data_IF_262856905133
#
_entry.id   IF_262856905133
#
_cell.length_a   1.000
_cell.length_b   1.000
_cell.length_c   1.000
_cell.angle_alpha   90.00
_cell.angle_beta   90.00
_cell.angle_gamma   90.00
#
_symmetry.space_group_name_H-M   'P 1'
#
loop_
_entity.id
_entity.type
_entity.pdbx_description
1 polymer ?
#
# COMPACT_ATOMS: atom_id res chain seq x y z
N UNK A 1 4.45 -7.02 10.02
CA UNK A 1 6.13 -6.65 9.37
C UNK A 1 6.67 -5.54 9.80
N UNK A 2 7.74 -4.71 9.09
CA UNK A 2 8.08 -3.48 9.63
C UNK A 2 8.06 -2.74 8.22
N UNK A 3 9.13 -1.76 8.60
CA UNK A 3 8.74 -0.34 7.64
C UNK A 3 8.69 -0.42 6.27
N UNK A 4 9.98 -0.92 5.45
CA UNK A 4 10.22 -1.35 4.29
C UNK A 4 8.81 -2.16 3.43
N UNK A 5 9.09 -3.26 4.10
CA UNK A 5 7.96 -4.36 3.48
C UNK A 5 6.43 -4.01 2.96
N UNK A 6 6.50 -3.03 4.52
CA UNK A 6 4.46 -2.42 4.14
C UNK A 6 4.86 -1.21 2.81
N UNK A 7 5.80 -0.56 2.99
CA UNK A 7 5.64 0.33 1.74
C UNK A 7 6.55 0.19 0.41
N UNK A 8 6.95 -0.92 0.11
CA UNK A 8 7.57 -1.22 -0.99
C UNK A 8 7.25 -2.47 -1.85
N UNK A 9 6.15 -3.42 -0.15
CA UNK A 9 5.64 -4.61 -1.34
C UNK A 9 4.28 -3.52 -1.44
N UNK A 10 3.39 -3.02 -0.73
CA UNK A 10 2.01 -2.18 -0.82
C UNK A 10 2.21 -1.53 -2.04
N UNK A 11 3.33 -0.94 -2.59
CA UNK A 11 3.79 0.03 -4.05
C UNK A 11 3.61 -1.25 -4.65
N UNK A 12 4.86 -2.15 -5.00
CA UNK A 12 4.71 -3.03 -5.75
C UNK A 12 3.46 -3.51 -6.15
N UNK A 13 2.68 -4.21 -5.13
CA UNK A 13 1.72 -5.15 -5.39
C UNK A 13 0.47 -4.37 -5.84
N UNK A 14 0.07 -2.98 -5.81
CA UNK A 14 -0.69 -2.24 -6.41
C UNK A 14 -0.30 -1.80 -7.90
N UNK A 15 0.90 -1.59 -8.14
CA UNK A 15 0.93 -1.36 -9.24
C UNK A 15 1.18 -2.22 -10.79
N UNK A 16 1.01 -3.42 -9.54
CA UNK A 16 0.87 -4.72 -10.31
C UNK A 16 -0.32 -4.56 -10.75
N UNK A 17 -1.24 -4.92 -9.80
CA UNK A 17 -2.96 -4.57 -9.93
C UNK A 17 -3.32 -4.30 -10.98
N UNK A 18 -3.44 -2.80 -10.69
CA UNK A 18 -3.39 -1.83 -11.98
C UNK A 18 -3.31 -2.47 -13.49
N UNK A 19 -1.84 -2.46 -13.31
CA UNK A 19 -1.26 -3.33 -15.05
C UNK A 19 -2.07 -4.21 -15.41
N UNK A 20 -2.32 -5.51 -14.57
CA UNK A 20 -3.29 -6.27 -14.96
C UNK A 20 -4.91 -5.69 -15.18
N UNK A 21 -5.80 -5.33 -14.70
CA UNK A 21 -6.61 -4.80 -14.69
C UNK A 21 -6.73 -3.61 -16.14
N UNK A 22 -5.82 -3.23 -16.08
CA UNK A 22 -5.38 -2.01 -17.74
C UNK A 22 -5.30 -3.12 -18.83
N UNK A 23 -4.45 -4.43 -18.23
CA UNK A 23 -4.54 -5.33 -19.34
C UNK A 23 -5.78 -5.83 -19.62
N UNK A 24 -6.42 -6.27 -19.03
CA UNK A 24 -7.86 -7.17 -18.81
C UNK A 24 -9.23 -6.17 -19.70
N UNK A 25 -8.81 -4.69 -19.34
CA UNK A 25 -9.75 -3.43 -19.27
C UNK A 25 -9.50 -3.63 -21.28
N UNK A 26 -8.32 -3.30 -22.03
CA UNK A 26 -7.97 -3.39 -22.85
C UNK A 26 -8.39 -4.56 -24.16
N UNK A 27 -7.88 -5.88 -23.78
CA UNK A 27 -8.70 -6.95 -24.23
C UNK A 27 -10.15 -7.10 -24.39
N UNK A 28 -10.98 -6.65 -23.57
CA UNK A 28 -12.08 -6.72 -23.48
C UNK A 28 -12.35 -5.74 -24.55
N UNK A 29 -12.11 -4.51 -24.35
CA UNK A 29 -12.62 -3.50 -25.22
C UNK A 29 -11.92 -4.17 -26.90
N UNK A 30 -11.04 -4.70 -27.01
CA UNK A 30 -10.46 -5.42 -28.36
C UNK A 30 -11.64 -5.98 -28.90
N UNK A 31 -12.21 -7.28 -27.83
CA UNK A 31 -12.86 -8.14 -28.42
C UNK A 31 -14.14 -8.00 -28.29
N UNK A 32 -14.94 -6.65 -27.93
CA UNK A 32 -16.10 -5.75 -28.31
C UNK A 32 -16.21 -5.15 -29.11
N UNK A 33 -14.87 -4.90 -29.88
CA UNK A 33 -14.21 -3.89 -30.79
C UNK A 33 -14.18 -5.16 -32.66
N UNK A 34 -13.50 -5.76 -32.06
CA UNK A 34 -13.20 -7.27 -32.97
C UNK A 34 -14.28 -8.14 -33.50
N UNK A 35 -15.62 -7.39 -33.21
CA UNK A 35 -17.05 -8.20 -33.96
C UNK A 35 -16.98 -7.86 -35.55
N UNK A 36 -16.01 -6.48 -35.80
CA UNK A 36 -15.97 -6.02 -37.52
C UNK A 36 -14.37 -6.25 -37.84
N UNK A 37 -13.97 -7.12 -38.52
CA UNK A 37 -13.36 -7.50 -39.62
C UNK A 37 -13.07 -6.40 -40.95
N UNK A 38 -11.52 -6.11 -41.72
CA UNK A 38 -10.25 -6.76 -41.50
C UNK A 38 -9.43 -5.49 -41.60
N UNK A 39 -8.14 -5.91 -41.34
CA UNK A 39 -7.11 -6.19 -42.10
C UNK A 39 -5.88 -6.21 -41.39
N UNK A 40 -5.02 -6.56 -42.16
CA UNK A 40 -3.77 -6.47 -41.87
C UNK A 40 -2.49 -4.90 -41.97
N UNK A 41 -1.78 -4.80 -41.04
CA UNK A 41 -0.45 -3.87 -41.42
C UNK A 41 0.27 -4.06 -40.23
N UNK A 42 1.58 -4.55 -41.07
CA UNK A 42 2.87 -4.65 -39.97
C UNK A 42 3.94 -3.33 -40.21
N UNK A 43 3.89 -2.79 -39.55
CA UNK A 43 4.77 -1.94 -39.39
C UNK A 43 5.34 -1.54 -37.66
N UNK A 44 6.72 -0.92 -37.76
CA UNK A 44 7.18 -0.12 -36.76
C UNK A 44 7.42 -1.05 -34.99
N UNK A 45 8.33 -1.65 -35.28
CA UNK A 45 9.31 -2.05 -33.66
C UNK A 45 9.82 -0.56 -33.24
N UNK A 46 8.35 -0.04 -32.24
CA UNK A 46 8.58 1.44 -31.91
C UNK A 46 9.29 0.78 -30.34
N UNK A 47 10.91 0.91 -30.36
CA UNK A 47 11.16 1.03 -29.00
C UNK A 47 10.70 0.93 -27.75
N UNK A 48 9.89 0.26 -26.75
CA UNK A 48 9.03 0.70 -25.89
C UNK A 48 9.87 0.93 -24.96
N UNK A 49 9.85 2.10 -24.56
CA UNK A 49 10.18 2.59 -23.64
C UNK A 49 10.19 2.26 -22.32
N UNK A 50 11.73 1.79 -21.46
CA UNK A 50 11.58 0.93 -20.52
C UNK A 50 10.55 0.61 -19.59
N UNK A 51 9.91 -0.84 -19.73
CA UNK A 51 9.28 -1.88 -18.96
C UNK A 51 8.67 -1.35 -17.65
N UNK A 52 9.89 -0.69 -17.33
CA UNK A 52 9.67 -0.49 -15.70
C UNK A 52 8.72 1.45 -15.34
N UNK A 53 8.90 1.97 -16.52
CA UNK A 53 8.20 3.51 -16.70
C UNK A 53 7.11 2.79 -16.67
N UNK A 54 6.34 1.93 -17.58
CA UNK A 54 4.79 2.01 -17.72
C UNK A 54 3.85 1.68 -16.31
N UNK A 55 4.50 0.75 -15.63
CA UNK A 55 4.59 0.07 -14.39
C UNK A 55 3.83 0.82 -13.04
N UNK A 56 4.83 1.93 -13.19
CA UNK A 56 4.74 2.98 -11.91
C UNK A 56 4.04 3.95 -12.41
N UNK A 57 3.81 4.15 -13.82
CA UNK A 57 2.84 5.49 -14.76
C UNK A 57 1.51 4.42 -14.68
N UNK A 58 1.24 3.23 -14.90
CA UNK A 58 -0.30 3.64 -14.43
C UNK A 58 -0.77 3.13 -13.11
N UNK A 59 0.26 3.24 -12.49
CA UNK A 59 -0.06 3.29 -10.79
C UNK A 59 -0.39 4.50 -10.84
N UNK A 60 0.62 5.62 -11.06
CA UNK A 60 0.03 6.76 -10.87
C UNK A 60 -1.42 8.04 -11.44
N UNK A 61 -1.96 6.72 -12.40
CA UNK A 61 -2.56 7.50 -13.45
C UNK A 61 -4.18 7.08 -12.82
N UNK A 62 -3.85 5.97 -12.00
CA UNK A 62 -5.33 5.55 -10.73
C UNK A 62 -5.28 5.95 -9.11
N UNK A 63 -4.11 5.91 -8.70
CA UNK A 63 -4.31 6.53 -7.50
C UNK A 63 -3.05 7.51 -7.06
N UNK A 64 -3.40 8.04 -6.21
CA UNK A 64 -2.27 8.87 -5.55
C UNK A 64 -1.16 8.30 -4.50
N UNK A 65 0.05 7.88 -4.91
CA UNK A 65 0.87 7.02 -4.90
C UNK A 65 1.58 8.19 -3.09
N UNK A 66 1.82 9.18 -2.89
CA UNK A 66 1.73 9.89 -1.44
C UNK A 66 0.23 8.53 -0.56
N UNK A 67 -0.25 8.88 -0.72
CA UNK A 67 -1.41 8.92 0.09
C UNK A 67 -1.45 7.20 0.21
N UNK A 68 -1.73 6.25 -0.78
CA UNK A 68 -1.13 5.16 -0.85
C UNK A 68 0.07 4.92 0.26
N UNK A 69 0.78 5.38 -0.18
CA UNK A 69 2.34 5.10 0.72
C UNK A 69 1.81 5.33 2.52
N UNK A 70 1.49 6.40 2.54
CA UNK A 70 0.59 7.08 4.07
C UNK A 70 -0.14 5.75 4.52
N UNK A 71 -0.98 5.37 3.73
CA UNK A 71 -2.06 4.69 4.44
C UNK A 71 -1.62 2.83 4.59
N UNK A 72 -0.29 2.85 3.64
CA UNK A 72 0.08 1.84 3.57
C UNK A 72 1.08 1.57 5.29
N UNK A 73 1.21 2.77 6.05
CA UNK A 73 1.73 2.78 7.22
C UNK A 73 0.89 3.62 8.36
N UNK A 74 -0.39 3.73 7.86
CA UNK A 74 -1.07 4.82 8.77
C UNK A 74 -1.39 4.34 10.08
N UNK A 75 -1.55 2.62 10.27
CA UNK A 75 -1.90 1.95 11.42
C UNK A 75 -0.84 1.99 12.07
N UNK A 76 0.34 1.61 11.41
CA UNK A 76 1.50 1.36 12.55
C UNK A 76 1.27 3.11 13.25
N UNK A 77 1.68 4.22 12.39
CA UNK A 77 1.55 5.46 12.89
C UNK A 77 0.92 6.13 13.63
N UNK A 78 -0.63 5.47 14.38
CA UNK A 78 -1.44 5.39 14.87
C UNK A 78 -1.30 4.74 15.87
N UNK A 79 -1.12 3.44 16.01
CA UNK A 79 -1.43 2.57 16.84
C UNK A 79 -0.01 2.25 17.95
N UNK A 80 1.09 2.75 17.23
CA UNK A 80 2.46 2.15 18.04
C UNK A 80 2.55 3.34 19.19
N UNK A 81 2.32 4.95 18.87
CA UNK A 81 2.44 5.71 19.85
C UNK A 81 1.14 5.85 20.99
N UNK A 82 0.06 5.37 20.37
CA UNK A 82 -0.85 4.77 21.48
C UNK A 82 -0.54 3.64 22.33
N UNK A 83 -0.40 2.59 21.22
CA UNK A 83 -0.15 1.58 22.51
C UNK A 83 0.45 1.12 23.48
N UNK A 84 2.16 1.60 22.78
CA UNK A 84 3.41 1.00 23.41
C UNK A 84 3.81 2.43 23.69
N UNK A 85 3.50 4.32 23.80
CA UNK A 85 4.21 5.27 24.43
C UNK A 85 3.32 6.03 25.28
N UNK A 86 2.21 5.74 24.68
CA UNK A 86 1.23 6.60 25.98
C UNK A 86 0.29 6.02 26.34
N UNK A 87 -0.06 5.30 26.18
CA UNK A 87 -1.36 4.01 27.16
C UNK A 87 -0.56 2.64 26.99
N UNK A 88 0.70 2.52 27.49
CA UNK A 88 1.61 1.28 27.50
C UNK A 88 0.95 0.43 28.42
N UNK A 89 0.78 1.25 29.88
CA UNK A 89 0.11 0.16 30.74
C UNK A 89 -1.25 -0.10 30.42
N UNK A 90 -2.07 0.43 30.02
CA UNK A 90 -3.86 -0.22 29.20
C UNK A 90 -3.99 -1.36 28.84
N UNK A 91 -3.13 -0.59 27.11
CA UNK A 91 -3.22 -1.98 25.93
C UNK A 91 -1.74 -2.25 25.41
N UNK A 92 -0.33 -2.05 26.26
CA UNK A 92 0.59 -2.62 25.64
C UNK A 92 0.89 -3.18 24.62
N UNK A 93 0.34 -3.07 23.17
CA UNK A 93 0.03 -3.58 22.19
C UNK A 93 0.20 -2.37 21.04
N UNK A 94 1.18 -2.78 19.95
CA UNK A 94 1.20 -1.33 18.51
C UNK A 94 -0.43 -1.99 17.46
N UNK A 95 -0.93 -2.73 18.19
CA UNK A 95 -2.04 -3.54 17.14
C UNK A 95 -3.17 -3.09 17.75
N UNK A 96 -3.45 -2.11 17.51
CA UNK A 96 -5.37 -1.78 18.49
C UNK A 96 -6.68 -1.25 17.74
N UNK A 97 -6.73 0.12 17.57
CA UNK A 97 -7.73 0.43 17.14
C UNK A 97 -7.78 0.49 15.35
N UNK A 98 -6.75 1.14 14.98
CA UNK A 98 -6.12 1.26 13.25
C UNK A 98 -5.93 0.23 12.33
N UNK A 99 -5.42 -1.03 13.10
CA UNK A 99 -5.55 -2.16 12.68
C UNK A 99 -6.91 -3.17 12.63
N UNK A 100 -7.90 -2.60 13.23
CA UNK A 100 -8.96 -3.15 13.23
C UNK A 100 -10.11 -3.16 11.54
N UNK A 101 -10.96 -3.85 11.19
CA UNK A 101 -11.81 -4.10 9.68
C UNK A 101 -12.72 -2.65 10.34
N UNK A 102 -12.93 -2.14 11.13
CA UNK A 102 -14.09 -1.45 11.39
C UNK A 102 -13.01 0.26 11.02
N UNK A 103 -11.88 0.50 11.18
CA UNK A 103 -11.28 1.62 11.12
C UNK A 103 -11.38 1.69 9.33
N UNK A 104 -10.80 0.45 9.07
CA UNK A 104 -10.27 0.22 7.09
C UNK A 104 -12.05 0.24 7.04
N UNK A 105 -12.80 0.35 7.33
CA UNK A 105 -14.65 0.31 6.67
C UNK A 105 -14.88 1.73 7.04
N UNK A 106 -14.29 2.42 7.87
CA UNK A 106 -14.51 4.18 7.93
C UNK A 106 -13.93 4.93 7.59
N UNK A 107 -12.48 4.25 7.10
CA UNK A 107 -11.41 5.21 6.46
C UNK A 107 -12.47 5.03 4.83
N UNK A 108 -12.40 3.96 4.32
CA UNK A 108 -12.90 3.34 3.16
C UNK A 108 -14.55 4.75 2.74
N UNK A 109 -15.15 4.44 3.84
CA UNK A 109 -16.80 5.68 3.57
C UNK A 109 -16.14 6.73 3.53
N UNK A 110 -15.28 7.04 4.37
CA UNK A 110 -14.95 8.71 4.48
C UNK A 110 -14.12 8.88 2.67
N UNK A 111 -13.08 7.94 2.40
CA UNK A 111 -12.63 8.61 1.48
C UNK A 111 -13.52 7.92 0.22
N UNK A 112 -14.76 7.01 -0.20
CA UNK A 112 -15.79 7.64 -0.85
C UNK A 112 -16.64 8.82 -0.59
N UNK A 113 -16.58 9.40 0.28
CA UNK A 113 -17.79 10.92 0.58
C UNK A 113 -16.79 11.69 0.41
N UNK A 114 -15.47 11.77 0.53
CA UNK A 114 -14.33 12.85 -0.30
C UNK A 114 -14.22 12.71 -1.73
N UNK A 115 -14.68 11.60 -2.42
CA UNK A 115 -14.55 11.29 -3.95
C UNK A 115 -15.71 12.09 -3.88
N UNK A 116 -17.37 11.93 -3.29
CA UNK A 116 -18.00 12.23 -4.03
C UNK A 116 -18.43 13.95 -3.58
N UNK A 117 -17.77 14.21 -3.03
CA UNK A 117 -17.74 15.62 -2.80
C UNK A 117 -17.12 16.47 -3.54
N UNK A 118 -15.53 16.07 -3.38
CA UNK A 118 -14.21 17.12 -4.01
C UNK A 118 -13.81 16.66 -5.52
N UNK A 119 -14.41 15.14 -5.69
CA UNK A 119 -13.67 14.43 -7.21
C UNK A 119 -12.56 13.80 -6.55
N UNK A 120 -11.82 14.13 -5.42
CA UNK A 120 -10.63 13.92 -5.19
C UNK A 120 -10.42 11.94 -4.58
N UNK A 121 -9.80 11.56 -5.16
CA UNK A 121 -9.16 9.89 -5.30
C UNK A 121 -8.37 9.44 -3.44
N UNK A 122 -7.74 10.51 -3.07
CA UNK A 122 -6.50 10.70 -1.84
C UNK A 122 -7.44 9.71 -0.47
N UNK A 123 -8.41 9.92 -0.71
CA UNK A 123 -8.77 9.03 0.78
C UNK A 123 -9.33 7.46 0.51
N UNK A 124 -9.74 7.44 -0.70
CA UNK A 124 -9.32 5.68 -1.63
C UNK A 124 -8.18 5.38 -1.57
N UNK A 125 -7.29 6.10 -1.86
CA UNK A 125 -5.90 5.96 -1.91
C UNK A 125 -5.62 5.17 -0.63
N UNK A 126 -5.42 6.16 0.22
CA UNK A 126 -5.33 6.21 1.64
C UNK A 126 -6.05 4.69 2.09
N UNK A 127 -7.27 4.19 1.87
CA UNK A 127 -7.76 3.29 1.83
C UNK A 127 -6.99 1.60 1.55
N UNK A 128 -6.53 2.21 0.28
CA UNK A 128 -6.08 0.40 -0.46
C UNK A 128 -4.35 0.02 0.21
N UNK A 129 -3.88 1.27 0.33
CA UNK A 129 -2.67 1.35 1.71
C UNK A 129 -3.22 0.73 2.74
N UNK A 130 -3.64 1.16 3.31
CA UNK A 130 -4.22 0.38 4.65
C UNK A 130 -4.65 -1.22 4.52
N UNK A 131 -5.59 -1.81 3.28
CA UNK A 131 -6.21 -2.74 3.38
C UNK A 131 -4.88 -3.69 2.66
N UNK A 132 -3.47 -3.63 2.21
CA UNK A 132 -2.13 -3.80 2.16
C UNK A 132 -1.37 -3.79 3.60
N UNK A 133 -1.56 -3.27 4.46
CA UNK A 133 -0.96 -2.94 5.71
C UNK A 133 -1.51 -4.07 6.53
N UNK A 134 -3.15 -4.17 6.43
CA UNK A 134 -3.76 -5.08 7.59
C UNK A 134 -3.55 -6.72 6.85
N UNK A 135 -2.86 -6.86 5.55
CA UNK A 135 -3.23 -7.83 4.99
C UNK A 135 -1.52 -8.45 5.24
N UNK A 136 -0.30 -7.27 5.27
CA UNK A 136 0.88 -7.66 5.13
C UNK A 136 1.22 -8.01 7.15
N UNK A 137 0.84 -7.39 7.77
CA UNK A 137 0.72 -7.64 9.02
C UNK A 137 0.19 -9.21 9.24
N UNK A 138 -0.50 -9.92 8.40
CA UNK A 138 -1.40 -11.21 8.63
C UNK A 138 -2.43 -11.05 10.18
N UNK A 139 -3.36 -9.79 9.78
CA UNK A 139 -4.03 -9.37 10.99
C UNK A 139 -5.41 -10.63 10.66
N UNK A 140 -5.54 -11.35 9.73
CA UNK A 140 -6.30 -12.76 9.78
C UNK A 140 -5.87 -13.56 11.13
N UNK A 141 -4.68 -13.83 11.64
CA UNK A 141 -4.06 -14.38 12.52
C UNK A 141 -4.47 -13.77 13.99
N UNK A 142 -5.16 -12.34 13.99
CA UNK A 142 -5.20 -12.08 14.87
C UNK A 142 -6.91 -11.61 15.06
N UNK A 143 -7.82 -12.46 15.25
CA UNK A 143 -9.57 -12.46 14.56
C UNK A 143 -10.37 -11.01 15.91
N UNK A 144 -9.55 -11.42 16.48
CA UNK A 144 -10.39 -10.38 18.01
C UNK A 144 -9.52 -9.01 18.08
N UNK A 145 -8.55 -8.61 16.98
CA UNK A 145 -8.18 -7.12 17.12
C UNK A 145 -8.99 -6.79 15.31
N UNK A 146 -8.94 -7.48 14.47
CA UNK A 146 -9.31 -7.76 13.11
C UNK A 146 -10.76 -7.50 13.15
N UNK A 147 -11.54 -7.93 14.19
CA UNK A 147 -12.84 -7.80 14.13
C UNK A 147 -13.52 -7.33 15.39
N UNK A 148 -12.60 -6.37 15.82
CA UNK A 148 -12.93 -5.44 16.91
C UNK A 148 -14.06 -4.41 16.71
N UNK A 149 -15.14 -4.34 17.43
CA UNK A 149 -15.34 -4.30 18.73
C UNK A 149 -16.25 -5.84 18.76
N UNK A 150 -16.61 -6.58 17.25
CA UNK A 150 -17.68 -7.48 17.37
C UNK A 150 -16.85 -8.56 18.09
N UNK A 151 -15.66 -9.10 18.29
CA UNK A 151 -15.09 -10.85 18.92
C UNK A 151 -14.48 -9.85 20.16
N UNK A 152 -14.81 -8.87 20.54
CA UNK A 152 -14.56 -8.50 22.10
C UNK A 152 -14.13 -6.69 22.64
N UNK A 153 -13.78 -6.54 23.73
CA UNK A 153 -13.36 -5.25 23.59
C UNK A 153 -12.10 -5.01 23.66
N UNK A 154 -11.54 -5.63 24.49
CA UNK A 154 -10.09 -5.78 25.14
C UNK A 154 -9.05 -6.12 24.03
N UNK A 155 -7.89 -5.78 23.80
CA UNK A 155 -6.79 -5.81 22.66
C UNK A 155 -5.53 -6.74 23.62
N UNK A 156 -5.52 -7.81 22.90
CA UNK A 156 -4.08 -8.72 23.59
C UNK A 156 -2.80 -7.83 24.35
N UNK A 157 -2.57 -7.94 25.39
CA UNK A 157 -0.84 -7.49 25.81
C UNK A 157 0.00 -8.16 25.37
N UNK A 158 0.95 -7.43 24.55
CA UNK A 158 2.13 -8.12 24.62
C UNK A 158 3.43 -7.51 25.74
N UNK A 159 4.54 -8.16 25.86
CA UNK A 159 5.26 -7.65 26.48
C UNK A 159 6.17 -6.31 25.18
N UNK A 160 5.89 -5.37 26.53
CA UNK A 160 6.40 -3.66 25.57
C UNK A 160 8.11 -3.67 25.57
N UNK A 161 8.52 -3.81 27.08
CA UNK A 161 9.46 -3.64 27.41
C UNK A 161 10.94 -3.99 26.48
N UNK A 162 11.90 -3.50 26.05
CA UNK A 162 12.94 -3.40 24.90
C UNK A 162 12.68 -3.68 23.67
N UNK A 163 10.81 -3.48 23.51
CA UNK A 163 10.60 -3.16 22.12
C UNK A 163 11.35 -2.91 20.71
N UNK A 164 12.74 -1.73 21.17
CA UNK A 164 13.72 -1.45 19.81
C UNK A 164 14.41 -2.57 19.94
N UNK A 165 15.46 -3.28 20.46
CA UNK A 165 15.96 -4.17 21.28
C UNK A 165 15.26 -5.63 20.13
N UNK A 166 13.97 -6.12 20.49
CA UNK A 166 13.23 -6.81 19.97
C UNK A 166 13.12 -6.71 18.18
N UNK A 167 13.05 -5.52 18.04
CA UNK A 167 12.68 -5.60 16.50
C UNK A 167 13.44 -5.45 16.09
N UNK A 168 14.92 -5.24 16.58
CA UNK A 168 16.52 -5.09 15.98
C UNK A 168 16.97 -6.73 16.08
N UNK A 169 16.60 -7.49 16.91
CA UNK A 169 16.66 -8.61 17.05
C UNK A 169 15.81 -9.67 15.79
N UNK A 170 14.55 -9.47 15.67
CA UNK A 170 13.56 -10.10 14.87
C UNK A 170 14.05 -9.91 13.40
N UNK A 171 14.41 -8.66 13.37
CA UNK A 171 14.52 -7.78 12.09
C UNK A 171 15.70 -9.10 11.30
N UNK A 172 16.82 -8.83 12.45
CA UNK A 172 17.99 -9.79 11.60
C UNK A 172 17.92 -10.80 11.88
N UNK A 173 17.29 -11.76 12.72
CA UNK A 173 17.28 -13.51 12.89
C UNK A 173 16.04 -13.89 12.20
N UNK A 174 15.27 -13.59 11.93
CA UNK A 174 13.45 -13.77 11.42
C UNK A 174 13.15 -14.01 9.68
N UNK A 175 13.75 -14.97 9.21
CA UNK A 175 12.84 -14.62 8.11
C UNK A 175 12.35 -14.31 7.55
N UNK A 176 11.04 -15.25 8.17
CA UNK A 176 9.76 -14.28 7.79
C UNK A 176 9.46 -12.33 8.40
N UNK A 177 10.78 -12.02 8.81
CA UNK A 177 10.60 -10.38 8.36
C UNK A 177 11.37 -9.96 7.85
N UNK A 178 12.66 -10.44 7.55
CA UNK A 178 13.93 -9.53 7.13
C UNK A 178 13.72 -9.93 5.36
N UNK A 179 13.53 -10.97 4.55
CA UNK A 179 13.46 -11.80 3.87
C UNK A 179 11.98 -10.31 3.14
N UNK A 180 11.07 -10.14 3.85
CA UNK A 180 10.08 -9.21 2.74
C UNK A 180 10.64 -7.52 3.23
N UNK A 181 11.13 -7.41 4.27
CA UNK A 181 11.84 -6.13 4.36
C UNK A 181 12.90 -5.82 3.23
N UNK A 182 13.84 -6.39 3.06
CA UNK A 182 14.52 -6.47 1.55
C UNK A 182 13.93 -6.53 0.02
N UNK A 183 12.65 -7.33 0.05
CA UNK A 183 12.11 -7.18 -1.30
C UNK A 183 11.67 -5.86 -0.99
N UNK A 184 11.03 -5.35 -0.48
CA UNK A 184 10.32 -3.93 -0.01
C UNK A 184 11.04 -2.53 0.18
N UNK A 185 12.75 -2.87 0.61
CA UNK A 185 13.23 -2.41 0.06
C UNK A 185 14.15 -1.78 -0.61
N UNK A 186 14.23 -3.02 -1.61
CA UNK A 186 14.93 -2.67 -2.99
C UNK A 186 13.39 -1.90 -3.80
N UNK A 187 12.32 -2.65 -3.72
CA UNK A 187 10.42 -2.29 -4.58
C UNK A 187 11.14 -0.25 -4.43
N UNK A 188 11.22 0.16 -3.26
CA UNK A 188 11.56 1.34 -2.69
C UNK A 188 12.38 2.22 -3.08
N UNK A 189 13.48 1.54 -3.34
CA UNK A 189 14.73 1.82 -3.90
C UNK A 189 14.55 2.23 -5.37
N UNK A 190 13.93 1.43 -6.00
CA UNK A 190 13.89 1.19 -7.31
C UNK A 190 12.70 2.67 -8.13
N UNK A 191 11.83 2.84 -7.12
CA UNK A 191 10.81 3.73 -7.38
C UNK A 191 11.43 5.14 -6.98
N UNK A 192 12.56 5.21 -5.88
CA UNK A 192 13.07 6.55 -5.50
C UNK A 192 14.14 6.49 -6.49
N UNK A 193 14.99 5.81 -7.23
CA UNK A 193 16.29 6.10 -8.31
C UNK A 193 15.25 6.51 -9.61
N UNK A 194 13.79 6.34 -10.07
CA UNK A 194 13.33 6.38 -11.16
C UNK A 194 12.59 8.39 -10.56
N UNK A 195 12.21 8.40 -9.62
CA UNK A 195 12.09 9.97 -9.38
C UNK A 195 13.20 10.35 -9.31
N UNK A 196 14.77 10.01 -9.18
CA UNK A 196 15.97 11.22 -8.81
C UNK A 196 16.03 11.35 -10.13
N UNK A 197 16.20 10.21 -10.97
CA UNK A 197 16.98 10.46 -12.38
C UNK A 197 16.45 11.15 -13.00
N UNK A 198 15.05 11.41 -13.24
CA UNK A 198 14.30 12.34 -13.93
C UNK A 198 13.89 13.14 -13.36
N UNK A 199 14.73 13.91 -12.61
CA UNK A 199 14.14 15.37 -11.71
C UNK A 199 13.06 15.56 -11.45
N UNK A 200 12.45 14.72 -11.28
CA UNK A 200 10.64 14.74 -10.86
C UNK A 200 10.06 15.07 -9.36
N UNK A 201 11.86 14.64 -8.32
CA UNK A 201 10.82 14.43 -6.92
C UNK A 201 10.16 15.34 -6.30
N UNK A 202 10.84 16.93 -6.80
CA UNK A 202 10.17 18.14 -6.64
C UNK A 202 8.31 17.79 -6.58
N UNK A 203 8.68 17.51 -7.98
CA UNK A 203 7.22 17.91 -8.69
C UNK A 203 5.87 16.18 -8.19
N UNK A 204 6.71 15.46 -8.25
CA UNK A 204 6.36 14.36 -7.01
C UNK A 204 5.59 14.54 -6.16
N UNK A 205 6.47 15.14 -5.29
CA UNK A 205 6.34 15.35 -4.03
C UNK A 205 5.14 16.54 -3.69
N UNK A 206 4.75 17.12 -4.61
CA UNK A 206 4.06 18.56 -4.94
C UNK A 206 2.41 18.28 -5.00
N UNK A 207 2.81 17.22 -6.51
CA UNK A 207 1.27 16.77 -7.11
C UNK A 207 1.07 14.94 -7.12
N UNK A 208 1.78 14.54 -6.63
CA UNK A 208 1.47 12.71 -6.97
C UNK A 208 1.93 12.44 -8.57
N UNK A 209 2.10 13.29 -9.51
CA UNK A 209 1.91 13.01 -10.39
C UNK A 209 4.14 12.67 -11.19
N UNK A 210 3.85 11.72 -11.93
CA UNK A 210 5.36 10.80 -12.60
C UNK A 210 6.09 11.36 -13.82
N UNK A 211 5.17 12.52 -13.79
CA UNK A 211 5.47 14.06 -15.64
C UNK A 211 6.10 15.32 -15.27
#
# INVERSE_FOLDING_TARGET
MLLFGHIGITLAATALGFRLTDKLRNRITEDRVGGSSPTSDSSHLKIQPDNRMSFFRSLANHVDIRFLLVGSMLPDIIDKPVGIFLFQETYSNGRIFSHTLLFLILLMVAGLFIRGYSGKTWGLALSIGTVFHLLLDKMWQTPKTLFWPILGFGFEKTETFDYLSKVFYVLLNEPAVYIPEIIGFIAFVLFAWELLNRRITIKFLQNGRLY
#
